data_IF_182421003855
#
_entry.id   IF_182421003855
#
_cell.length_a   1.000
_cell.length_b   1.000
_cell.length_c   1.000
_cell.angle_alpha   90.00
_cell.angle_beta   90.00
_cell.angle_gamma   90.00
#
_symmetry.space_group_name_H-M   'P 1'
#
loop_
_entity.id
_entity.type
_entity.pdbx_description
1 polymer ?
#
# COMPACT_ATOMS: atom_id res chain seq x y z
N UNK A 1 -2.77 -11.06 -15.10
CA UNK A 1 -2.34 -10.27 -15.80
C UNK A 1 -3.32 -9.99 -16.73
N UNK A 2 -4.61 -10.57 -17.52
CA UNK A 2 -5.29 -10.18 -18.37
C UNK A 2 -6.78 -9.41 -17.52
N UNK A 3 -6.85 -10.35 -15.90
CA UNK A 3 -7.87 -9.59 -14.80
C UNK A 3 -7.49 -7.76 -14.51
N UNK A 4 -6.31 -7.80 -14.50
CA UNK A 4 -5.84 -6.40 -14.13
C UNK A 4 -6.11 -5.67 -15.70
N UNK A 5 -5.29 -6.23 -16.42
CA UNK A 5 -5.64 -5.23 -17.83
C UNK A 5 -7.25 -5.22 -18.24
N UNK A 6 -8.07 -6.27 -18.14
CA UNK A 6 -9.71 -5.49 -17.93
C UNK A 6 -10.13 -4.80 -17.06
N UNK A 7 -9.26 -5.08 -15.60
CA UNK A 7 -10.29 -3.84 -14.93
C UNK A 7 -9.52 -2.50 -15.20
N UNK A 8 -8.33 -2.04 -15.22
CA UNK A 8 -7.53 -1.28 -15.66
C UNK A 8 -8.30 -0.27 -16.50
N UNK A 9 -9.38 -1.55 -17.75
CA UNK A 9 -10.00 -0.85 -18.99
C UNK A 9 -11.02 -0.73 -18.61
N UNK A 10 -11.66 -1.36 -17.93
CA UNK A 10 -12.80 -0.77 -16.92
C UNK A 10 -13.26 0.31 -16.19
N UNK A 11 -11.68 0.64 -15.80
CA UNK A 11 -11.64 1.82 -14.58
C UNK A 11 -11.61 3.08 -15.68
N UNK A 12 -10.51 3.29 -16.10
CA UNK A 12 -9.90 4.35 -17.38
C UNK A 12 -10.42 4.57 -18.65
N UNK A 13 -11.12 3.64 -19.22
CA UNK A 13 -11.62 3.39 -20.35
C UNK A 13 -10.17 2.86 -21.48
N UNK A 14 -9.35 3.23 -20.59
CA UNK A 14 -8.26 3.36 -21.88
C UNK A 14 -7.77 1.78 -21.92
N UNK A 15 -7.03 1.17 -23.13
CA UNK A 15 -6.64 0.17 -23.26
C UNK A 15 -5.38 0.37 -22.59
N UNK A 16 -4.55 -0.75 -22.03
CA UNK A 16 -3.40 -1.13 -21.51
C UNK A 16 -2.16 -0.66 -22.90
N UNK A 17 -1.34 0.12 -22.21
CA UNK A 17 -0.12 0.53 -23.09
C UNK A 17 0.97 -0.43 -22.68
N UNK A 18 1.25 -0.23 -21.51
CA UNK A 18 2.33 -1.26 -21.12
C UNK A 18 1.93 -1.68 -19.78
N UNK A 19 2.47 -2.84 -19.43
CA UNK A 19 2.19 -3.13 -17.53
C UNK A 19 3.69 -4.11 -17.81
N UNK A 20 4.31 -4.23 -16.36
CA UNK A 20 5.44 -5.02 -16.18
C UNK A 20 5.09 -5.05 -14.32
N UNK A 21 5.61 -6.43 -13.90
CA UNK A 21 5.38 -7.04 -12.29
C UNK A 21 6.86 -6.14 -11.68
N UNK A 22 6.17 -5.80 -10.69
CA UNK A 22 6.97 -5.00 -9.54
C UNK A 22 7.76 -6.00 -8.78
N UNK A 23 9.00 -5.85 -8.47
CA UNK A 23 9.79 -6.70 -7.32
C UNK A 23 9.03 -7.27 -6.47
N UNK A 24 9.06 -8.71 -5.89
CA UNK A 24 8.52 -9.00 -4.47
C UNK A 24 8.60 -8.15 -3.55
N UNK A 25 8.21 -8.51 -2.29
CA UNK A 25 8.20 -7.85 -0.95
C UNK A 25 8.82 -8.93 -0.54
N UNK A 26 7.88 -8.35 1.40
CA UNK A 26 7.81 -9.25 2.01
C UNK A 26 5.98 -10.43 2.41
N UNK A 27 4.93 -10.10 0.96
CA UNK A 27 4.18 -10.62 0.84
C UNK A 27 4.02 -11.52 -0.42
N UNK A 28 3.47 -12.75 -0.41
CA UNK A 28 3.11 -13.10 -1.72
C UNK A 28 2.00 -12.15 -2.50
N UNK A 29 1.75 -11.30 -2.10
CA UNK A 29 0.84 -10.21 -3.08
C UNK A 29 1.80 -9.80 -4.12
N UNK A 30 1.68 -9.77 -5.30
CA UNK A 30 2.29 -9.68 -7.33
C UNK A 30 1.62 -7.96 -6.98
N UNK A 31 2.46 -7.50 -7.72
CA UNK A 31 2.13 -6.02 -7.90
C UNK A 31 2.99 -6.04 -8.90
N UNK A 32 1.98 -4.49 -10.20
CA UNK A 32 1.68 -4.90 -11.51
C UNK A 32 1.96 -3.32 -11.53
N UNK A 33 3.27 -2.44 -12.03
CA UNK A 33 2.77 -1.29 -13.06
C UNK A 33 2.38 -1.34 -14.14
N UNK A 34 0.84 -0.71 -14.01
CA UNK A 34 0.39 -0.33 -15.82
C UNK A 34 0.07 0.93 -16.31
N UNK A 35 -0.10 1.12 -17.33
CA UNK A 35 0.00 2.07 -17.97
C UNK A 35 -0.55 2.10 -18.98
N UNK A 36 -1.50 3.32 -19.71
CA UNK A 36 -2.52 3.56 -20.37
C UNK A 36 -3.25 4.79 -20.35
N UNK A 37 -3.72 5.20 -21.57
CA UNK A 37 -4.58 6.38 -21.99
C UNK A 37 -3.67 7.35 -20.86
N UNK A 38 -2.57 8.10 -20.91
CA UNK A 38 -1.78 8.76 -19.93
C UNK A 38 -1.82 8.69 -18.76
N UNK A 39 -1.99 7.29 -17.86
CA UNK A 39 -2.06 7.18 -16.48
C UNK A 39 -1.38 6.29 -16.63
N UNK A 40 -0.52 6.03 -14.82
CA UNK A 40 -0.53 5.15 -14.47
C UNK A 40 -1.17 4.91 -13.20
N UNK A 41 -1.00 3.38 -12.52
CA UNK A 41 -1.41 2.58 -11.59
C UNK A 41 -1.07 1.51 -11.31
N UNK A 42 -0.92 0.81 -9.82
CA UNK A 42 -1.08 -0.04 -9.45
C UNK A 42 -1.68 -1.07 -9.43
N UNK A 43 -1.88 -1.95 -10.31
CA UNK A 43 -2.53 -3.38 -9.82
C UNK A 43 -1.61 -4.34 -9.09
N UNK A 44 -2.85 -5.13 -8.16
CA UNK A 44 -2.38 -5.91 -7.34
C UNK A 44 -3.18 -7.02 -7.15
N UNK A 45 -2.78 -8.38 -6.73
CA UNK A 45 -3.20 -9.70 -7.06
C UNK A 45 -2.67 -10.04 -6.14
N UNK A 46 -3.58 -10.39 -4.78
CA UNK A 46 -3.47 -11.07 -3.42
C UNK A 46 -3.69 -12.85 -3.55
N UNK A 47 -3.41 -12.73 -3.06
CA UNK A 47 -3.19 -14.33 -1.93
C UNK A 47 -4.45 -15.06 -1.26
N UNK A 48 -4.90 -13.88 -0.58
CA UNK A 48 -6.06 -14.18 0.12
C UNK A 48 -6.85 -13.51 0.22
N UNK A 49 -8.61 -13.62 -0.15
CA UNK A 49 -9.51 -12.34 -0.44
C UNK A 49 -9.85 -11.95 0.85
N UNK A 50 -9.64 -12.38 2.02
CA UNK A 50 -9.61 -11.93 3.18
C UNK A 50 -8.58 -10.99 3.79
N UNK A 51 -7.31 -11.05 3.49
CA UNK A 51 -6.50 -9.98 3.26
C UNK A 51 -6.74 -8.76 2.51
N UNK A 52 -7.35 -9.24 1.27
CA UNK A 52 -7.49 -7.71 0.41
C UNK A 52 -8.62 -7.21 0.74
N UNK A 53 -9.95 -8.52 1.00
CA UNK A 53 -10.96 -7.10 2.00
C UNK A 53 -10.41 -6.37 2.97
N UNK A 54 -9.38 -6.85 3.72
CA UNK A 54 -9.19 -6.07 4.97
C UNK A 54 -8.23 -4.54 4.55
N UNK A 55 -7.46 -5.24 3.78
CA UNK A 55 -6.34 -4.07 3.27
C UNK A 55 -7.40 -2.83 2.34
N UNK A 56 -8.32 -3.24 1.35
CA UNK A 56 -9.39 -2.22 0.47
C UNK A 56 -10.30 -1.79 1.69
N UNK A 57 -10.70 -1.94 2.88
CA UNK A 57 -11.37 -1.46 3.82
C UNK A 57 -10.71 -0.42 4.82
N UNK A 58 -9.46 -0.51 5.20
CA UNK A 58 -8.61 -0.14 6.10
C UNK A 58 -8.40 0.87 5.05
N UNK A 59 -7.86 0.85 3.68
CA UNK A 59 -7.37 1.52 2.97
C UNK A 59 -8.32 2.97 2.82
N UNK A 60 -10.03 2.42 2.37
CA UNK A 60 -10.92 3.66 2.43
C UNK A 60 -11.18 4.07 3.52
N UNK A 61 -11.45 3.54 4.63
CA UNK A 61 -11.41 4.27 6.26
C UNK A 61 -10.05 5.16 6.25
N UNK A 62 -9.01 5.17 5.82
CA UNK A 62 -7.45 5.99 6.18
C UNK A 62 -7.50 7.24 5.22
N UNK A 63 -7.98 6.51 3.59
CA UNK A 63 -8.19 7.44 2.72
C UNK A 63 -9.11 8.97 3.17
N UNK A 64 -10.10 8.10 3.47
CA UNK A 64 -11.33 9.15 4.09
C UNK A 64 -11.44 10.09 4.97
N UNK A 65 -10.37 9.50 5.68
CA UNK A 65 -9.98 10.76 7.24
C UNK A 65 -8.56 11.52 5.93
N UNK A 66 -8.42 11.64 5.13
CA UNK A 66 -7.42 12.55 4.58
C UNK A 66 -5.83 12.17 4.85
N UNK A 67 -5.43 10.69 5.32
CA UNK A 67 -4.83 9.83 5.62
C UNK A 67 -3.72 10.06 4.25
N UNK A 68 -2.66 9.98 4.27
CA UNK A 68 -1.81 9.80 3.23
C UNK A 68 -1.61 8.72 2.83
N UNK A 69 -2.08 7.62 2.37
CA UNK A 69 -2.36 6.48 1.88
C UNK A 69 -2.43 6.25 0.21
N UNK A 70 -2.19 5.17 -0.57
CA UNK A 70 -2.53 5.30 -2.15
C UNK A 70 -4.34 5.06 -2.02
N UNK A 71 -5.00 5.96 -2.92
CA UNK A 71 -6.47 5.20 -2.90
C UNK A 71 -6.44 3.94 -3.79
N UNK A 72 -7.62 3.46 -2.97
CA UNK A 72 -7.64 1.79 -3.99
C UNK A 72 -8.98 2.73 -5.01
N UNK A 73 -8.96 2.30 -5.94
CA UNK A 73 -9.56 3.19 -7.47
C UNK A 73 -10.44 2.05 -7.86
N UNK A 74 -10.10 0.57 -8.46
CA UNK A 74 -11.19 -0.17 -8.33
C UNK A 74 -11.23 -1.36 -7.95
N UNK A 75 -11.54 -2.27 -8.29
CA UNK A 75 -11.70 -3.63 -7.26
C UNK A 75 -12.46 -4.87 -8.34
N UNK A 76 -11.91 -5.90 -8.35
CA UNK A 76 -12.28 -7.27 -9.59
C UNK A 76 -13.68 -7.43 -8.39
N UNK A 77 -14.64 -8.11 -8.98
CA UNK A 77 -16.19 -8.60 -8.33
C UNK A 77 -15.78 -9.89 -7.64
N UNK A 78 -14.59 -10.77 -7.76
CA UNK A 78 -13.84 -11.65 -7.03
C UNK A 78 -13.09 -11.23 -5.93
N UNK A 79 -12.68 -9.92 -5.45
CA UNK A 79 -11.85 -9.53 -4.63
C UNK A 79 -10.89 -9.83 -5.02
N UNK A 80 -9.96 -10.49 -5.80
CA UNK A 80 -8.74 -11.05 -6.39
C UNK A 80 -7.84 -9.89 -6.16
N UNK A 81 -8.22 -8.95 -7.10
CA UNK A 81 -7.33 -8.19 -7.71
C UNK A 81 -7.78 -6.16 -7.51
N UNK A 82 -7.08 -5.68 -7.26
CA UNK A 82 -7.48 -4.19 -7.08
C UNK A 82 -6.65 -3.32 -7.99
N UNK A 83 -7.14 -1.94 -8.25
CA UNK A 83 -6.49 -0.95 -8.58
C UNK A 83 -6.22 -0.25 -7.65
N UNK A 84 -4.81 0.49 -7.74
CA UNK A 84 -4.61 1.82 -6.53
C UNK A 84 -3.67 2.69 -7.31
N UNK A 85 -3.66 3.71 -6.84
CA UNK A 85 -2.69 4.95 -7.04
C UNK A 85 -0.91 4.95 -7.27
N UNK A 86 -0.88 4.97 -7.94
CA UNK A 86 0.89 5.09 -8.71
C UNK A 86 1.80 6.02 -8.00
N UNK A 87 1.82 6.13 -6.80
CA UNK A 87 2.92 7.15 -6.36
C UNK A 87 4.39 7.42 -6.95
N UNK A 88 4.51 6.71 -7.61
CA UNK A 88 6.02 6.67 -8.24
C UNK A 88 6.90 5.54 -7.55
N UNK A 89 8.37 6.00 -7.93
CA UNK A 89 9.49 4.88 -7.61
C UNK A 89 9.83 5.34 -6.29
N UNK A 90 10.13 6.62 -5.79
CA UNK A 90 10.90 6.80 -4.90
C UNK A 90 10.25 7.01 -3.35
N UNK A 91 11.38 5.78 -2.69
CA UNK A 91 11.51 5.47 -1.47
C UNK A 91 11.96 6.39 -0.45
N UNK A 92 11.60 6.75 0.74
CA UNK A 92 12.30 7.14 2.01
C UNK A 92 13.44 7.06 2.03
N UNK A 93 13.85 5.30 2.28
CA UNK A 93 14.88 4.86 2.29
C UNK A 93 15.63 5.34 1.20
N UNK A 94 15.61 5.12 -0.29
CA UNK A 94 16.68 5.44 -1.57
C UNK A 94 16.82 7.02 -0.79
N UNK A 95 16.14 7.61 -0.46
CA UNK A 95 15.83 9.17 -0.73
C UNK A 95 16.74 9.54 0.59
N UNK A 96 16.95 9.14 1.58
CA UNK A 96 17.42 9.36 2.80
C UNK A 96 19.28 7.90 3.02
N UNK A 97 19.75 7.54 1.49
CA UNK A 97 20.47 6.55 1.47
C UNK A 97 22.10 7.23 1.93
N UNK A 98 22.25 8.90 1.80
CA UNK A 98 23.11 8.95 1.91
C UNK A 98 23.86 8.96 3.42
N UNK A 99 22.87 9.67 4.46
CA UNK A 99 22.90 9.90 6.02
C UNK A 99 22.94 8.24 6.29
N UNK A 100 22.06 7.22 5.79
CA UNK A 100 22.03 5.68 5.89
C UNK A 100 23.88 5.15 5.75
N UNK A 101 24.31 5.45 4.99
CA UNK A 101 25.74 4.48 4.82
C UNK A 101 26.89 5.58 5.60
N UNK A 102 26.39 6.80 5.51
CA UNK A 102 27.54 7.79 5.83
C UNK A 102 27.39 8.04 7.51
N UNK A 103 26.18 7.38 8.31
CA UNK A 103 26.10 8.29 9.55
C UNK A 103 25.52 9.58 9.79
N UNK A 104 26.01 10.49 8.81
CA UNK A 104 26.09 11.55 8.86
C UNK A 104 24.84 12.27 7.62
N UNK A 105 23.49 12.26 8.37
CA UNK A 105 22.12 13.10 7.69
C UNK A 105 22.39 14.43 7.36
N UNK A 106 21.99 14.99 5.84
CA UNK A 106 21.85 16.15 5.62
C UNK A 106 20.57 16.40 6.43
N UNK A 107 20.06 18.23 6.45
CA UNK A 107 19.10 19.02 6.84
C UNK A 107 17.89 18.20 5.84
N UNK A 108 18.59 17.85 4.43
CA UNK A 108 17.38 17.74 3.88
C UNK A 108 16.67 16.50 4.42
N UNK A 109 17.37 15.10 4.58
CA UNK A 109 17.32 14.49 4.96
C UNK A 109 16.50 13.98 6.25
N UNK A 110 17.39 14.58 6.95
CA UNK A 110 16.69 15.08 8.41
C UNK A 110 15.38 15.64 8.46
N UNK A 111 14.90 16.34 7.41
CA UNK A 111 13.50 16.90 7.32
C UNK A 111 12.79 16.01 6.81
N UNK A 112 12.88 14.75 5.78
CA UNK A 112 12.31 13.78 5.41
C UNK A 112 11.87 12.70 6.51
N UNK A 113 12.59 12.41 7.28
CA UNK A 113 12.86 11.66 8.67
C UNK A 113 11.83 12.20 9.80
N UNK A 114 11.97 13.79 10.27
CA UNK A 114 10.88 14.60 11.03
C UNK A 114 9.70 13.94 10.29
N UNK A 115 9.37 14.89 8.84
CA UNK A 115 7.63 14.53 8.60
C UNK A 115 7.08 12.94 8.51
N UNK A 116 8.33 12.11 8.64
CA UNK A 116 7.42 10.77 8.47
C UNK A 116 7.31 10.56 10.04
N UNK A 117 8.16 10.88 10.68
CA UNK A 117 8.02 10.58 12.48
C UNK A 117 6.61 11.11 12.79
N UNK A 118 6.32 12.35 12.18
CA UNK A 118 5.55 13.22 12.91
C UNK A 118 4.03 12.57 11.97
N UNK A 119 4.41 11.82 10.82
CA UNK A 119 3.09 11.09 10.05
C UNK A 119 2.29 10.21 11.48
N UNK A 120 3.21 8.99 11.95
CA UNK A 120 2.99 7.97 12.28
C UNK A 120 1.71 8.35 13.04
N UNK A 121 1.93 9.15 14.50
CA UNK A 121 0.37 9.29 15.28
C UNK A 121 -0.65 9.35 14.74
N UNK A 122 -0.66 10.19 13.27
CA UNK A 122 -1.83 10.48 12.63
C UNK A 122 -2.14 8.98 12.36
N UNK A 123 -1.36 8.14 11.51
CA UNK A 123 -2.06 6.94 11.10
C UNK A 123 -2.68 6.15 12.17
N UNK A 124 -1.61 5.86 13.96
CA UNK A 124 -2.52 5.45 14.81
C UNK A 124 -3.35 6.00 15.40
N UNK A 125 -3.33 7.54 15.73
CA UNK A 125 -5.04 7.86 16.36
C UNK A 125 -6.01 8.45 15.87
N UNK A 126 -5.92 9.23 14.61
CA UNK A 126 -6.73 9.68 13.87
C UNK A 126 -6.97 8.30 12.84
N UNK A 127 -6.66 7.60 12.24
CA UNK A 127 -6.46 6.64 11.51
C UNK A 127 -7.39 5.53 12.08
N UNK A 128 -6.62 5.26 13.67
CA UNK A 128 -7.81 4.25 14.24
C UNK A 128 -9.28 4.47 15.12
N UNK A 129 -9.75 5.80 14.55
CA UNK A 129 -10.73 6.53 15.31
C UNK A 129 -11.73 5.96 14.34
N UNK A 130 -12.45 5.07 14.88
CA UNK A 130 -13.78 4.13 14.40
C UNK A 130 -13.53 3.53 13.36
N UNK A 131 -12.57 3.37 13.18
CA UNK A 131 -11.94 1.43 12.41
C UNK A 131 -12.67 0.59 13.42
N UNK A 132 -13.36 -0.22 12.06
CA UNK A 132 -13.65 -1.61 12.50
C UNK A 132 -12.61 -2.58 12.47
N UNK A 133 -12.19 -3.11 13.61
CA UNK A 133 -10.51 -3.94 13.25
C UNK A 133 -11.40 -5.17 13.39
N UNK A 134 -12.97 -5.62 13.35
CA UNK A 134 -13.48 -6.93 12.92
C UNK A 134 -12.56 -7.40 11.49
N UNK A 135 -12.93 -6.25 10.85
CA UNK A 135 -11.88 -6.24 9.25
C UNK A 135 -10.59 -6.69 9.20
N UNK A 136 -9.68 -6.61 9.85
CA UNK A 136 -8.52 -6.51 10.27
C UNK A 136 -8.30 -8.22 9.86
N UNK A 137 -7.41 -8.79 9.27
CA UNK A 137 -6.87 -10.14 9.02
C UNK A 137 -5.44 -10.15 9.12
N UNK A 138 -4.76 -11.18 9.45
CA UNK A 138 -5.46 -12.34 9.97
C UNK A 138 -5.89 -12.51 11.35
N UNK A 139 -5.68 -11.36 12.51
CA UNK A 139 -6.29 -11.05 13.20
C UNK A 139 -6.83 -9.85 14.10
N UNK A 140 -7.95 -9.64 14.55
CA UNK A 140 -8.91 -8.19 14.55
C UNK A 140 -7.49 -7.38 15.80
N UNK A 141 -7.10 -7.63 16.98
CA UNK A 141 -5.95 -7.32 17.55
C UNK A 141 -4.36 -7.78 17.68
N UNK A 142 -4.12 -7.12 17.80
CA UNK A 142 -2.43 -7.50 17.99
C UNK A 142 -1.90 -8.23 19.63
N UNK A 143 -2.50 -9.07 20.27
CA UNK A 143 -2.07 -10.30 21.23
C UNK A 143 -0.69 -10.45 21.80
N UNK A 144 -0.77 -11.10 22.90
CA UNK A 144 0.53 -11.73 23.30
C UNK A 144 0.83 -12.75 22.26
N UNK A 145 -0.22 -13.39 21.89
CA UNK A 145 0.12 -14.82 20.88
C UNK A 145 0.73 -14.18 20.08
N UNK A 146 0.28 -12.86 19.29
CA UNK A 146 1.02 -12.37 17.31
C UNK A 146 2.51 -12.22 18.34
N UNK A 147 2.58 -11.48 19.38
CA UNK A 147 3.76 -11.29 20.08
C UNK A 147 5.27 -12.67 19.88
N UNK A 148 4.31 -13.36 20.42
CA UNK A 148 5.10 -14.64 20.64
C UNK A 148 5.43 -14.74 19.27
N UNK A 149 4.35 -15.26 17.92
CA UNK A 149 5.13 -15.52 16.94
C UNK A 149 6.45 -14.76 16.55
N UNK A 150 5.98 -13.20 16.91
CA UNK A 150 7.31 -12.57 15.89
C UNK A 150 8.37 -12.49 16.85
N UNK A 151 8.70 -13.12 17.98
CA UNK A 151 9.82 -12.87 18.69
C UNK A 151 9.94 -15.03 18.33
N UNK A 152 9.27 -15.87 17.96
CA UNK A 152 9.80 -17.59 17.42
C UNK A 152 9.77 -17.76 15.93
N UNK A 153 9.85 -16.54 15.29
CA UNK A 153 10.56 -16.58 13.96
C UNK A 153 11.41 -18.03 13.55
#
# INVERSE_FOLDING_TARGET
MKQIEELFRQYTGSKVADMYELPSSGSNRRYFRVSGGGRTLIGAKGTSIDENKAFIEIDRHFHAKGLAVPEVLAVSDDMQFYLQEDLGDITLFNRISQGRESGNYSEYEISLLKKTISALPKIQFEGGRGLDYSICFPQPEFDERMISFDLNY
#
